data_IF_247536220026
#
_entry.id   IF_247536220026
#
_cell.length_a   1.000
_cell.length_b   1.000
_cell.length_c   1.000
_cell.angle_alpha   90.00
_cell.angle_beta   90.00
_cell.angle_gamma   90.00
#
_symmetry.space_group_name_H-M   'P 1'
#
loop_
_entity.id
_entity.type
_entity.pdbx_description
1 polymer ?
#
# COMPACT_ATOMS: atom_id res chain seq x y z
N UNK A 1 6.76 6.17 -23.62
CA UNK A 1 6.56 5.31 -22.69
C UNK A 1 5.65 5.96 -21.87
N UNK A 2 5.17 7.40 -21.52
CA UNK A 2 3.66 7.36 -21.22
C UNK A 2 2.49 7.07 -21.58
N UNK A 3 2.63 6.72 -23.19
CA UNK A 3 1.63 6.24 -23.74
C UNK A 3 1.55 4.51 -23.86
N UNK A 4 2.05 3.51 -22.88
CA UNK A 4 2.38 2.29 -22.59
C UNK A 4 1.31 2.24 -21.70
N UNK A 5 1.62 3.03 -20.24
CA UNK A 5 0.49 2.60 -19.36
C UNK A 5 -0.84 2.90 -19.73
N UNK A 6 -0.93 4.31 -19.97
CA UNK A 6 -2.52 4.72 -20.67
C UNK A 6 -2.77 3.54 -21.58
N UNK A 7 -2.17 2.98 -22.52
CA UNK A 7 -2.70 1.99 -23.69
C UNK A 7 -2.64 0.56 -22.88
N UNK A 8 -1.82 0.45 -21.84
CA UNK A 8 -2.05 -0.23 -20.93
C UNK A 8 -3.26 -0.75 -20.59
N UNK A 9 -3.56 0.22 -19.65
CA UNK A 9 -5.15 0.54 -19.07
C UNK A 9 -6.29 0.47 -19.78
N UNK A 10 -6.15 1.30 -20.36
CA UNK A 10 -6.85 1.23 -21.88
C UNK A 10 -7.48 0.19 -22.35
N UNK A 11 -6.53 -0.92 -22.47
CA UNK A 11 -7.07 -2.33 -23.21
C UNK A 11 -7.38 -3.09 -22.13
N UNK A 12 -7.08 -3.07 -20.89
CA UNK A 12 -7.38 -4.09 -19.82
C UNK A 12 -8.89 -3.84 -19.68
N UNK A 13 -8.49 -2.16 -19.53
CA UNK A 13 -10.49 -1.60 -19.51
C UNK A 13 -11.61 -1.78 -20.27
N UNK A 14 -11.09 -1.76 -21.80
CA UNK A 14 -11.17 -2.15 -22.98
C UNK A 14 -12.18 -4.06 -22.93
N UNK A 15 -10.63 -4.80 -22.41
CA UNK A 15 -11.00 -6.25 -22.32
C UNK A 15 -11.80 -6.34 -21.17
N UNK A 16 -12.03 -5.76 -20.18
CA UNK A 16 -12.99 -5.88 -19.01
C UNK A 16 -14.64 -5.68 -19.16
N UNK A 17 -14.54 -4.53 -20.52
CA UNK A 17 -16.23 -3.85 -20.99
C UNK A 17 -16.62 -5.31 -21.53
N UNK A 18 -16.00 -5.22 -22.49
CA UNK A 18 -16.21 -6.70 -23.55
C UNK A 18 -16.64 -8.23 -23.07
N UNK A 19 -16.33 -8.69 -21.90
CA UNK A 19 -16.70 -9.91 -21.34
C UNK A 19 -17.86 -9.66 -20.08
N UNK A 20 -19.10 -9.35 -19.87
CA UNK A 20 -19.83 -9.92 -18.79
C UNK A 20 -19.93 -10.97 -18.37
N UNK A 21 -19.79 -12.24 -19.23
CA UNK A 21 -19.18 -13.36 -18.62
C UNK A 21 -17.89 -13.81 -17.73
N UNK A 22 -17.37 -13.17 -18.28
CA UNK A 22 -15.67 -13.31 -17.52
C UNK A 22 -16.17 -12.99 -15.56
N UNK A 23 -16.89 -12.15 -15.46
CA UNK A 23 -16.78 -12.13 -13.99
C UNK A 23 -17.70 -12.78 -13.33
N UNK A 24 -18.25 -14.18 -13.75
CA UNK A 24 -18.77 -15.07 -12.75
C UNK A 24 -18.29 -16.55 -13.39
N UNK A 25 -16.87 -16.22 -13.36
CA UNK A 25 -15.93 -17.75 -14.00
C UNK A 25 -15.58 -18.44 -12.05
N UNK A 26 -16.55 -19.50 -12.58
CA UNK A 26 -16.39 -20.35 -11.15
C UNK A 26 -14.90 -21.32 -11.71
N UNK A 27 -14.06 -21.30 -10.64
CA UNK A 27 -12.70 -21.76 -10.40
C UNK A 27 -12.68 -22.47 -9.52
N UNK A 28 -12.25 -23.81 -9.56
CA UNK A 28 -11.98 -25.03 -9.19
C UNK A 28 -10.50 -24.95 -8.51
N UNK A 29 -10.41 -25.21 -7.08
CA UNK A 29 -8.85 -25.32 -6.65
C UNK A 29 -8.40 -26.80 -7.18
N UNK A 30 -7.27 -26.70 -8.00
CA UNK A 30 -6.46 -27.79 -7.77
C UNK A 30 -5.82 -27.86 -7.51
N UNK A 31 -4.67 -29.35 -6.90
CA UNK A 31 -3.99 -30.10 -6.67
C UNK A 31 -2.23 -29.45 -6.89
N UNK A 32 -1.45 -28.26 -6.55
CA UNK A 32 -0.74 -27.82 -7.08
C UNK A 32 0.12 -28.68 -6.33
N UNK A 33 1.42 -29.09 -7.42
CA UNK A 33 3.00 -29.17 -7.17
C UNK A 33 3.39 -28.44 -6.25
N UNK A 34 4.24 -28.74 -4.78
CA UNK A 34 4.68 -27.79 -4.02
C UNK A 34 6.05 -26.98 -4.63
N UNK A 35 6.59 -27.56 -5.58
CA UNK A 35 7.74 -26.79 -6.32
C UNK A 35 7.06 -25.60 -6.73
N UNK A 36 5.89 -25.41 -7.75
CA UNK A 36 5.55 -23.85 -7.57
C UNK A 36 5.15 -22.99 -7.15
N UNK A 37 5.70 -23.24 -5.62
CA UNK A 37 5.85 -22.02 -4.98
C UNK A 37 6.71 -21.30 -4.73
N UNK A 38 7.91 -22.20 -5.10
CA UNK A 38 9.28 -21.11 -5.69
C UNK A 38 9.28 -20.20 -6.09
N UNK A 39 9.09 -19.84 -7.41
CA UNK A 39 8.57 -18.43 -7.93
C UNK A 39 7.89 -17.41 -7.25
N UNK A 40 7.16 -17.42 -5.99
CA UNK A 40 6.74 -16.64 -5.02
C UNK A 40 7.68 -16.18 -3.82
N UNK A 41 8.53 -17.87 -3.54
CA UNK A 41 9.38 -16.98 -2.40
C UNK A 41 10.74 -16.47 -3.21
N UNK A 42 11.18 -16.94 -3.69
CA UNK A 42 12.29 -16.48 -5.41
C UNK A 42 11.78 -14.78 -5.39
N UNK A 43 10.77 -14.63 -5.78
CA UNK A 43 10.46 -13.26 -6.07
C UNK A 43 10.34 -12.11 -4.94
N UNK A 44 9.95 -13.03 -3.68
CA UNK A 44 10.28 -12.00 -2.43
C UNK A 44 11.03 -11.90 -1.72
N UNK A 45 12.16 -13.13 -1.84
CA UNK A 45 13.64 -12.86 -1.36
C UNK A 45 14.76 -11.85 -2.38
N UNK A 46 14.26 -12.09 -3.64
CA UNK A 46 14.61 -10.58 -4.74
C UNK A 46 14.59 -9.22 -4.19
N UNK A 47 12.95 -8.72 -3.80
CA UNK A 47 12.46 -7.73 -3.18
C UNK A 47 13.36 -7.32 -2.27
N UNK A 48 13.70 -8.28 -1.04
CA UNK A 48 14.04 -7.89 0.41
C UNK A 48 14.98 -7.43 0.23
N UNK A 49 16.47 -8.75 -0.74
CA UNK A 49 17.62 -8.57 -0.77
C UNK A 49 18.23 -7.74 -1.95
N UNK A 50 18.32 -8.22 -3.32
CA UNK A 50 18.76 -7.72 -4.44
C UNK A 50 18.86 -6.27 -4.16
N UNK A 51 18.03 -4.99 -3.66
CA UNK A 51 18.20 -3.58 -3.16
C UNK A 51 19.88 -3.30 -2.53
N UNK A 52 19.66 -4.14 -1.70
CA UNK A 52 21.19 -4.30 -0.53
C UNK A 52 22.57 -4.70 -1.44
N UNK A 53 22.20 -6.06 -2.23
CA UNK A 53 23.32 -6.90 -2.85
C UNK A 53 23.93 -5.53 -4.04
N UNK A 54 22.80 -5.20 -4.99
CA UNK A 54 22.82 -4.40 -6.49
C UNK A 54 21.70 -3.96 -6.51
N UNK A 55 21.77 -2.32 -6.11
CA UNK A 55 20.58 -1.25 -6.09
C UNK A 55 20.56 -1.56 -7.70
N UNK A 56 21.46 -0.83 -8.11
CA UNK A 56 21.84 -0.51 -9.90
C UNK A 56 21.37 -1.57 -10.53
N UNK A 57 21.34 -2.89 -10.68
CA UNK A 57 21.32 -4.41 -10.94
C UNK A 57 19.31 -4.07 -10.26
N UNK A 58 19.58 -4.06 -9.38
CA UNK A 58 17.59 -4.33 -9.52
C UNK A 58 16.98 -2.71 -9.77
N UNK A 59 17.37 -1.62 -9.99
CA UNK A 59 16.40 -0.56 -10.34
C UNK A 59 16.00 -0.60 -11.49
N UNK A 60 17.13 -1.44 -12.27
CA UNK A 60 16.92 -1.72 -13.43
C UNK A 60 16.22 -2.92 -14.21
N UNK A 61 16.33 -3.97 -13.48
CA UNK A 61 15.87 -5.47 -13.57
C UNK A 61 14.63 -6.44 -12.62
N UNK A 62 13.91 -5.19 -12.22
CA UNK A 62 13.05 -5.66 -11.47
C UNK A 62 11.94 -5.87 -12.05
N UNK A 63 11.50 -4.74 -13.33
CA UNK A 63 10.33 -5.41 -13.91
C UNK A 63 10.50 -6.99 -14.40
N UNK A 64 11.73 -7.15 -15.46
CA UNK A 64 12.00 -8.49 -15.36
C UNK A 64 12.00 -9.47 -15.00
N UNK A 65 12.38 -9.54 -13.70
CA UNK A 65 12.31 -10.43 -12.90
C UNK A 65 10.76 -10.98 -11.77
N UNK A 66 10.18 -9.76 -12.12
CA UNK A 66 8.41 -9.94 -11.63
C UNK A 66 8.04 -10.67 -12.99
N UNK A 67 7.92 -10.50 -13.99
CA UNK A 67 7.06 -10.56 -15.15
C UNK A 67 7.85 -12.07 -15.25
N UNK A 68 8.91 -12.69 -15.47
CA UNK A 68 9.80 -14.01 -15.37
C UNK A 68 9.01 -14.90 -14.12
N UNK A 69 9.40 -14.72 -13.17
CA UNK A 69 8.69 -15.24 -12.55
C UNK A 69 7.14 -15.43 -12.32
N UNK A 70 6.41 -14.39 -12.51
CA UNK A 70 5.05 -14.35 -13.05
C UNK A 70 4.96 -15.24 -14.01
N UNK A 71 5.58 -15.06 -14.91
CA UNK A 71 5.31 -16.22 -16.48
C UNK A 71 4.93 -17.29 -16.02
N UNK A 72 6.26 -17.85 -15.13
CA UNK A 72 6.26 -19.15 -14.68
C UNK A 72 5.18 -20.09 -14.44
N UNK A 73 4.70 -18.93 -13.59
CA UNK A 73 3.37 -19.31 -12.57
C UNK A 73 2.22 -19.56 -13.98
N UNK A 74 2.02 -18.32 -14.59
CA UNK A 74 0.93 -18.11 -15.63
C UNK A 74 0.85 -19.42 -16.47
N UNK A 75 2.11 -19.88 -16.99
CA UNK A 75 2.22 -20.81 -18.00
C UNK A 75 1.87 -22.15 -17.59
N UNK A 76 2.11 -22.39 -16.37
CA UNK A 76 1.73 -23.59 -15.63
C UNK A 76 0.25 -23.63 -15.30
N UNK A 77 -0.34 -22.76 -15.05
CA UNK A 77 -1.73 -22.70 -15.15
C UNK A 77 -2.55 -23.07 -15.93
N UNK A 78 -2.50 -22.28 -16.94
CA UNK A 78 -2.39 -22.34 -18.79
C UNK A 78 -2.60 -23.83 -19.53
N UNK A 79 -1.63 -24.35 -19.61
CA UNK A 79 -0.80 -25.49 -20.06
C UNK A 79 -0.88 -26.73 -19.35
N UNK A 80 -0.26 -26.42 -17.84
CA UNK A 80 -0.66 -28.00 -17.14
C UNK A 80 -1.85 -28.08 -16.05
N UNK A 81 -2.14 -26.80 -15.61
CA UNK A 81 -3.08 -27.72 -14.54
C UNK A 81 -4.63 -26.89 -15.85
N UNK A 82 -4.17 -26.66 -16.56
CA UNK A 82 -5.49 -25.97 -17.37
C UNK A 82 -6.74 -24.98 -16.70
N UNK A 83 -6.25 -24.14 -16.03
CA UNK A 83 -6.92 -23.40 -15.05
C UNK A 83 -6.68 -21.86 -15.48
N UNK A 84 -7.11 -21.46 -16.47
CA UNK A 84 -6.83 -20.41 -16.68
C UNK A 84 -8.00 -19.68 -16.08
N UNK A 85 -9.29 -19.75 -15.80
CA UNK A 85 -10.38 -19.03 -15.04
C UNK A 85 -9.53 -18.59 -13.74
N UNK A 86 -9.12 -19.21 -12.23
CA UNK A 86 -8.08 -19.12 -11.59
C UNK A 86 -7.43 -17.85 -11.47
N UNK A 87 -6.57 -18.06 -12.91
CA UNK A 87 -5.86 -16.87 -13.07
C UNK A 87 -6.30 -15.58 -13.64
N UNK A 88 -7.15 -15.77 -14.59
CA UNK A 88 -7.98 -14.69 -14.93
C UNK A 88 -8.74 -13.69 -13.64
N UNK A 89 -9.01 -14.43 -12.78
CA UNK A 89 -9.82 -14.09 -10.96
C UNK A 89 -8.83 -13.18 -10.70
N UNK A 90 -7.58 -14.36 -10.82
CA UNK A 90 -6.38 -13.12 -10.00
C UNK A 90 -5.89 -12.00 -10.78
N UNK A 91 -6.04 -11.96 -11.64
CA UNK A 91 -5.66 -10.79 -12.92
C UNK A 91 -6.83 -9.50 -12.24
N UNK A 92 -7.81 -9.82 -12.69
CA UNK A 92 -8.97 -9.11 -11.90
C UNK A 92 -9.12 -8.79 -10.14
N UNK A 93 -8.80 -9.31 -9.62
CA UNK A 93 -8.24 -8.32 -8.01
C UNK A 93 -7.08 -8.00 -7.96
N UNK A 94 -6.16 -8.24 -9.07
CA UNK A 94 -4.80 -7.25 -8.99
C UNK A 94 -5.40 -6.29 -9.86
N UNK A 95 -6.46 -6.17 -10.77
CA UNK A 95 -6.63 -4.82 -11.71
C UNK A 95 -7.01 -4.25 -10.80
N UNK A 96 -8.46 -4.81 -9.68
CA UNK A 96 -9.01 -3.74 -8.76
C UNK A 96 -8.36 -3.22 -7.73
N UNK A 97 -7.24 -4.17 -7.39
CA UNK A 97 -6.17 -3.74 -6.16
C UNK A 97 -5.03 -2.14 -6.69
N UNK A 98 -4.49 -2.43 -7.80
CA UNK A 98 -4.08 -1.47 -8.27
C UNK A 98 -4.84 -0.52 -9.11
N UNK A 99 -6.33 0.47 -9.08
CA UNK A 99 -7.04 0.83 -9.75
C UNK A 99 -7.23 1.69 -8.00
N UNK A 100 -7.45 1.01 -6.45
CA UNK A 100 -7.49 1.72 -5.92
C UNK A 100 -6.27 2.22 -5.33
N UNK A 101 -5.23 1.69 -5.14
CA UNK A 101 -3.94 2.18 -4.75
C UNK A 101 -3.54 3.11 -5.32
N UNK A 102 -3.45 3.01 -7.01
CA UNK A 102 -3.82 4.02 -8.02
C UNK A 102 -4.24 5.65 -7.56
N UNK A 103 -5.44 5.50 -7.50
CA UNK A 103 -5.79 6.44 -7.41
C UNK A 103 -6.14 6.93 -6.65
N UNK A 104 -6.46 6.36 -5.23
CA UNK A 104 -5.87 6.91 -3.95
C UNK A 104 -4.43 7.89 -3.59
N UNK A 105 -3.38 7.13 -4.84
CA UNK A 105 -2.15 7.62 -4.60
C UNK A 105 -2.24 8.85 -5.70
N UNK A 106 -2.75 9.33 -6.82
CA UNK A 106 -2.94 10.31 -7.52
C UNK A 106 -3.54 11.41 -7.32
N UNK A 107 -4.37 11.03 -6.17
CA UNK A 107 -5.31 11.95 -5.46
C UNK A 107 -5.02 12.49 -4.28
N UNK A 108 -4.23 12.07 -3.55
CA UNK A 108 -3.61 12.50 -2.49
C UNK A 108 -2.24 13.28 -3.05
N UNK A 109 -1.94 12.82 -4.03
CA UNK A 109 -0.55 13.71 -4.70
C UNK A 109 -1.14 14.70 -5.09
N UNK A 110 -2.47 15.13 -5.15
CA UNK A 110 -3.04 16.57 -5.69
C UNK A 110 -3.49 17.41 -4.70
N UNK A 111 -3.15 16.78 -3.29
CA UNK A 111 -3.28 17.42 -1.84
C UNK A 111 -2.08 17.87 -1.34
N UNK A 112 -1.63 19.61 -1.55
CA UNK A 112 -0.32 19.45 -0.95
C UNK A 112 -0.71 20.15 0.52
N UNK A 113 -0.34 20.04 1.80
CA UNK A 113 -0.29 20.68 3.38
C UNK A 113 1.44 20.82 3.19
N UNK A 114 1.02 22.61 3.88
CA UNK A 114 1.66 23.23 4.29
C UNK A 114 1.41 23.69 6.14
N UNK A 115 2.34 22.74 6.62
CA UNK A 115 1.93 22.94 8.50
C UNK A 115 2.96 24.35 8.88
N UNK A 116 1.72 24.87 9.67
CA UNK A 116 2.59 25.85 10.31
C UNK A 116 3.07 25.47 12.00
N UNK A 117 3.97 25.44 12.77
CA UNK A 117 4.96 25.26 13.61
C UNK A 117 5.69 24.91 14.43
N UNK A 118 6.06 24.86 15.34
CA UNK A 118 7.14 24.21 16.12
C UNK A 118 7.39 22.65 16.05
N UNK A 119 8.99 22.83 15.60
CA UNK A 119 9.31 21.22 15.61
C UNK A 119 9.78 20.97 16.94
N UNK A 120 8.42 20.44 18.02
CA UNK A 120 8.47 19.95 19.44
C UNK A 120 8.21 18.60 19.12
N UNK A 121 8.92 17.70 20.56
CA UNK A 121 8.42 16.23 20.18
C UNK A 121 6.69 16.28 20.34
N UNK A 122 5.99 16.53 21.03
CA UNK A 122 4.92 16.54 21.18
C UNK A 122 3.93 17.14 19.96
N UNK A 123 4.54 18.10 19.00
CA UNK A 123 3.83 18.49 17.66
C UNK A 123 4.06 16.87 17.24
N UNK A 124 5.44 16.38 16.86
CA UNK A 124 5.45 15.73 16.32
C UNK A 124 4.65 14.32 16.53
N UNK A 125 4.34 13.68 17.92
CA UNK A 125 3.58 12.61 18.10
C UNK A 125 2.08 13.18 18.14
N UNK A 126 1.95 14.66 17.72
CA UNK A 126 0.42 14.38 17.45
C UNK A 126 0.65 14.51 15.68
N UNK A 127 1.36 15.58 14.81
CA UNK A 127 1.43 15.01 13.22
C UNK A 127 1.45 13.63 13.32
N UNK A 128 1.61 12.70 13.72
CA UNK A 128 2.32 11.27 13.54
C UNK A 128 0.47 10.54 13.58
N UNK A 129 0.06 10.79 14.98
CA UNK A 129 -1.14 10.62 15.57
C UNK A 129 -2.18 10.82 14.78
N UNK A 130 -2.34 11.86 14.39
CA UNK A 130 -3.12 12.30 13.19
C UNK A 130 -2.89 11.80 11.70
N UNK A 131 -1.45 11.25 11.59
CA UNK A 131 -1.26 10.13 9.77
C UNK A 131 -1.72 8.78 10.54
N UNK A 132 -1.63 8.58 11.77
CA UNK A 132 -2.07 7.02 11.70
C UNK A 132 -3.81 6.98 11.84
N UNK A 133 -4.53 8.16 11.83
CA UNK A 133 -6.10 8.31 12.01
C UNK A 133 -6.22 8.61 10.54
N UNK A 134 -5.49 8.79 9.44
CA UNK A 134 -5.79 9.58 8.15
C UNK A 134 -5.01 8.23 7.06
N UNK A 135 -4.80 7.61 7.69
CA UNK A 135 -4.18 6.48 6.84
C UNK A 135 -5.21 5.53 6.89
N UNK A 136 -6.48 5.11 7.44
CA UNK A 136 -7.30 4.44 7.50
C UNK A 136 -8.47 4.84 6.68
N UNK A 137 -8.45 6.59 6.41
CA UNK A 137 -9.37 7.18 5.46
C UNK A 137 -8.40 7.48 3.55
N UNK A 138 -7.42 7.39 4.10
CA UNK A 138 -6.45 7.91 2.56
C UNK A 138 -5.59 7.04 2.10
N UNK A 139 -5.60 5.23 3.11
CA UNK A 139 -5.13 4.79 2.50
C UNK A 139 -3.35 4.59 3.53
N UNK A 140 -2.55 3.88 3.58
CA UNK A 140 -1.18 3.82 3.87
C UNK A 140 -0.08 4.63 2.81
N UNK A 141 -0.41 4.50 1.79
CA UNK A 141 -0.02 5.21 0.33
C UNK A 141 -0.26 6.86 0.64
N UNK A 142 -1.52 7.11 0.51
CA UNK A 142 -2.23 8.03 0.42
C UNK A 142 -1.84 8.89 1.75
N UNK A 143 -2.12 8.62 2.55
CA UNK A 143 -1.67 9.32 3.67
C UNK A 143 -0.25 9.51 3.93
N UNK A 144 0.73 8.74 3.38
CA UNK A 144 2.22 8.87 3.29
C UNK A 144 2.46 9.96 2.11
N UNK A 145 1.73 10.17 1.27
CA UNK A 145 1.86 11.21 0.23
C UNK A 145 1.94 12.44 0.76
N UNK A 146 0.64 12.59 1.40
CA UNK A 146 0.21 13.71 1.66
C UNK A 146 1.09 14.86 2.74
N UNK A 147 1.38 13.39 3.95
CA UNK A 147 2.07 14.25 5.47
C UNK A 147 3.83 13.62 5.53
N UNK A 148 4.21 13.06 4.40
CA UNK A 148 6.07 13.03 4.59
C UNK A 148 6.58 13.87 4.38
N UNK A 149 6.11 15.35 3.29
CA UNK A 149 6.22 16.44 3.06
C UNK A 149 6.27 17.19 3.96
N UNK A 150 5.15 17.79 4.22
CA UNK A 150 5.05 18.76 5.47
C UNK A 150 5.83 18.18 6.68
N UNK A 151 5.78 16.65 7.35
CA UNK A 151 6.64 16.20 8.41
C UNK A 151 8.33 16.71 8.19
N UNK A 152 8.83 16.06 7.11
CA UNK A 152 10.30 16.72 6.81
C UNK A 152 10.32 18.41 6.64
N UNK A 153 9.53 18.80 6.25
CA UNK A 153 9.72 20.01 6.50
C UNK A 153 9.63 20.92 7.73
N UNK A 154 8.70 20.41 8.96
CA UNK A 154 8.19 20.57 10.07
C UNK A 154 9.74 20.52 10.46
N UNK A 155 10.60 19.29 10.56
CA UNK A 155 11.42 18.92 11.24
C UNK A 155 12.93 19.52 10.61
N UNK A 156 12.86 20.13 9.70
CA UNK A 156 13.96 20.11 8.84
C UNK A 156 15.20 21.03 9.08
N UNK A 157 15.41 21.62 10.64
CA UNK A 157 16.07 21.91 11.35
C UNK A 157 17.21 20.80 12.21
N UNK A 158 16.40 19.74 12.34
CA UNK A 158 16.91 18.57 13.30
C UNK A 158 16.14 17.30 12.96
N UNK A 159 15.86 17.00 11.58
CA UNK A 159 15.36 15.94 11.07
C UNK A 159 16.36 15.05 11.10
N UNK A 160 16.60 13.33 11.26
CA UNK A 160 17.43 12.91 11.32
C UNK A 160 16.60 11.38 11.01
N UNK A 161 17.26 9.80 10.82
CA UNK A 161 16.70 8.97 10.05
C UNK A 161 15.95 8.47 11.00
N UNK A 162 15.89 8.48 12.37
CA UNK A 162 14.38 7.69 13.52
C UNK A 162 13.10 8.73 13.13
N UNK A 163 13.07 9.44 12.54
CA UNK A 163 11.81 10.47 12.39
C UNK A 163 11.37 9.92 11.20
N UNK A 164 11.89 9.60 9.90
CA UNK A 164 11.65 8.78 8.92
C UNK A 164 10.96 7.25 9.20
N UNK A 165 11.81 6.47 10.09
CA UNK A 165 11.90 5.19 10.31
C UNK A 165 10.35 5.68 11.12
N UNK A 166 10.18 6.13 12.55
CA UNK A 166 8.97 6.28 13.32
C UNK A 166 7.59 6.78 12.22
N UNK A 167 8.06 7.77 10.94
CA UNK A 167 6.79 7.93 10.16
C UNK A 167 6.44 6.61 9.56
N UNK A 168 7.56 5.95 8.69
CA UNK A 168 7.26 5.14 8.17
C UNK A 168 6.10 3.69 8.97
N UNK A 169 6.79 3.58 10.15
CA UNK A 169 6.27 3.05 11.27
C UNK A 169 4.66 2.90 11.40
N UNK A 170 4.36 4.47 11.37
CA UNK A 170 3.22 4.61 12.37
C UNK A 170 1.96 5.21 11.29
N UNK A 171 2.84 5.59 9.80
CA UNK A 171 1.94 6.66 9.00
C UNK A 171 1.41 5.05 7.68
N UNK A 172 3.05 4.96 7.43
CA UNK A 172 2.92 4.25 6.01
C UNK A 172 2.86 2.41 6.51
N UNK A 173 2.36 2.44 7.67
CA UNK A 173 2.50 0.44 7.91
C UNK A 173 1.19 0.13 8.83
N UNK A 174 1.49 0.65 10.49
CA UNK A 174 0.49 0.04 11.26
C UNK A 174 -1.12 0.92 11.24
N UNK A 175 -0.74 2.44 10.66
CA UNK A 175 -1.77 3.59 10.60
C UNK A 175 -2.86 2.96 10.09
N UNK A 176 -2.80 2.17 9.19
CA UNK A 176 -4.15 1.95 8.13
C UNK A 176 -5.15 0.45 8.14
N UNK A 177 -4.30 0.09 9.42
CA UNK A 177 -5.00 -1.32 9.62
C UNK A 177 -6.53 -1.38 10.44
N UNK A 178 -7.13 -0.28 10.21
CA UNK A 178 -8.29 -0.36 10.82
C UNK A 178 -9.66 -0.42 9.31
N UNK A 179 -9.30 -0.45 8.68
CA UNK A 179 -10.28 -0.18 7.40
C UNK A 179 -10.05 -0.84 5.68
N UNK A 180 -10.47 -1.89 4.95
CA UNK A 180 -10.06 -2.36 3.95
C UNK A 180 -9.73 -1.30 2.60
N UNK A 181 -9.59 0.04 2.89
CA UNK A 181 -8.88 0.81 2.33
C UNK A 181 -7.88 1.51 3.32
N UNK A 182 -7.47 1.21 4.34
CA UNK A 182 -6.19 1.98 4.93
C UNK A 182 -5.39 1.21 4.51
N UNK A 183 -5.26 0.03 4.60
CA UNK A 183 -3.69 -0.65 4.07
C UNK A 183 -4.29 -1.72 2.78
N UNK A 184 -3.40 -2.04 1.84
CA UNK A 184 -3.88 -2.92 0.74
C UNK A 184 -4.22 -4.36 1.13
N UNK A 185 -3.64 -4.91 1.76
CA UNK A 185 -3.59 -6.49 2.43
C UNK A 185 -5.66 -6.29 2.79
N UNK A 186 -5.74 -5.54 3.82
CA UNK A 186 -7.30 -5.58 4.57
C UNK A 186 -8.14 -5.01 2.85
N UNK A 187 -8.03 -4.51 2.02
CA UNK A 187 -8.35 -4.74 0.68
C UNK A 187 -8.95 -5.94 0.00
N UNK A 188 -7.45 -6.32 0.15
CA UNK A 188 -7.82 -7.92 -0.69
C UNK A 188 -8.62 -8.91 0.17
N UNK A 189 -8.59 -8.67 1.70
CA UNK A 189 -9.35 -9.38 2.33
C UNK A 189 -10.77 -8.81 2.11
N UNK A 190 -11.06 -7.74 1.79
CA UNK A 190 -12.80 -7.21 1.68
C UNK A 190 -13.01 -8.17 -0.16
N UNK A 191 -11.94 -7.73 -0.83
CA UNK A 191 -12.23 -8.74 -1.95
C UNK A 191 -12.72 -10.19 -1.89
N UNK A 192 -11.82 -10.85 -0.74
CA UNK A 192 -12.14 -12.28 -0.52
C UNK A 192 -13.78 -12.91 0.55
N UNK A 193 -14.58 -11.09 0.62
CA UNK A 193 -15.45 -11.36 1.51
C UNK A 193 -15.68 -11.30 2.87
N UNK A 194 -14.46 -10.51 3.40
CA UNK A 194 -14.32 -10.07 4.60
C UNK A 194 -15.22 -8.67 4.75
N UNK A 195 -16.13 -8.65 5.80
CA UNK A 195 -17.14 -7.78 5.59
C UNK A 195 -15.94 -6.32 5.96
N UNK A 196 -16.34 -5.00 5.60
CA UNK A 196 -15.29 -3.89 5.52
C UNK A 196 -16.05 -3.25 6.97
N UNK A 197 -16.77 -3.66 7.59
CA UNK A 197 -16.85 -3.06 9.27
C UNK A 197 -15.74 -3.99 10.51
N UNK A 198 -15.31 -4.82 9.79
CA UNK A 198 -15.50 -6.29 10.82
C UNK A 198 -13.65 -5.73 11.42
N UNK A 199 -13.00 -5.36 10.33
CA UNK A 199 -11.62 -5.31 10.80
C UNK A 199 -11.81 -4.17 12.36
N UNK A 200 -11.99 -3.12 11.98
CA UNK A 200 -12.67 -1.40 13.11
C UNK A 200 -13.13 -1.79 14.12
N UNK A 201 -14.62 -2.71 13.89
CA UNK A 201 -15.68 -3.24 15.28
C UNK A 201 -14.40 -4.19 16.44
N UNK A 202 -13.66 -5.03 15.69
CA UNK A 202 -12.99 -6.02 16.00
C UNK A 202 -11.40 -5.55 17.15
N UNK A 203 -10.84 -5.23 16.31
CA UNK A 203 -9.29 -4.95 16.55
C UNK A 203 -8.78 -3.49 16.65
N UNK A 204 -9.74 -2.29 16.79
CA UNK A 204 -9.50 -1.05 17.19
C UNK A 204 -8.29 -0.85 18.34
N UNK A 205 -8.95 -1.79 19.56
CA UNK A 205 -7.98 -1.85 20.97
C UNK A 205 -6.81 -1.85 20.48
N UNK A 206 -6.59 -2.99 20.10
CA UNK A 206 -5.27 -3.93 19.81
C UNK A 206 -4.59 -2.41 18.74
N UNK A 207 -4.90 -1.89 17.81
CA UNK A 207 -4.53 -0.88 17.32
C UNK A 207 -4.36 0.15 17.96
N UNK A 208 -4.91 0.60 18.87
CA UNK A 208 -4.95 1.75 19.78
C UNK A 208 -3.77 1.96 20.63
N UNK A 209 -3.55 0.50 21.29
CA UNK A 209 -2.48 -0.40 21.91
C UNK A 209 -0.57 0.22 20.75
N UNK A 210 -0.84 -0.54 20.01
CA UNK A 210 0.13 -0.61 18.69
C UNK A 210 0.70 0.47 18.84
N UNK A 211 0.02 1.31 17.91
CA UNK A 211 0.10 2.64 17.73
C UNK A 211 0.64 3.87 19.12
N UNK A 212 -0.27 3.70 20.15
CA UNK A 212 0.19 4.51 20.95
C UNK A 212 1.59 3.94 21.76
N UNK A 213 1.89 2.65 21.73
CA UNK A 213 3.33 1.90 21.96
C UNK A 213 4.62 2.65 21.06
N UNK A 214 4.53 2.61 20.23
CA UNK A 214 5.17 3.01 18.91
C UNK A 214 5.29 4.70 19.01
N UNK A 215 4.07 5.23 18.91
CA UNK A 215 4.03 6.84 19.49
C UNK A 215 4.94 7.17 20.95
N UNK A 216 4.77 6.29 21.84
CA UNK A 216 5.04 6.52 23.41
C UNK A 216 6.87 6.30 23.01
N UNK A 217 7.53 5.01 22.34
CA UNK A 217 8.44 5.21 22.11
C UNK A 217 9.40 6.24 21.32
N UNK A 218 8.50 6.50 20.39
CA UNK A 218 8.90 7.74 19.52
C UNK A 218 9.41 8.90 20.56
N UNK A 219 8.27 9.40 21.07
CA UNK A 219 8.14 10.45 22.06
C UNK A 219 9.08 10.47 22.97
N UNK A 220 9.71 9.54 23.55
CA UNK A 220 10.72 9.42 24.26
C UNK A 220 12.08 9.60 23.97
N UNK A 221 12.32 9.21 22.57
CA UNK A 221 13.60 9.28 21.83
C UNK A 221 13.64 10.72 21.38
N UNK A 222 12.43 11.51 20.75
CA UNK A 222 12.36 12.23 19.95
C UNK A 222 12.83 13.64 21.03
N UNK A 223 11.98 13.36 22.22
CA UNK A 223 12.46 14.55 24.04
C UNK A 223 13.91 14.21 24.30
N UNK A 224 14.51 13.17 24.29
CA UNK A 224 16.19 12.55 24.60
C UNK A 224 17.11 13.76 23.65
N UNK A 225 16.45 13.59 22.15
CA UNK A 225 17.46 14.03 21.40
C UNK A 225 17.00 15.40 21.26
N UNK A 226 15.86 15.98 21.72
CA UNK A 226 15.11 17.36 21.52
C UNK A 226 16.14 18.75 22.69
N UNK A 227 16.16 17.75 23.66
CA UNK A 227 16.77 18.57 24.90
C UNK A 227 18.21 18.44 24.58
N UNK A 228 18.88 17.74 23.48
CA UNK A 228 20.64 18.18 23.29
C UNK A 228 20.64 19.16 21.99
N UNK A 229 19.72 19.73 21.65
CA UNK A 229 19.84 20.73 20.51
C UNK A 229 20.94 22.38 21.19
N UNK A 230 21.26 22.86 20.76
CA UNK A 230 22.13 24.19 21.07
C UNK A 230 21.21 25.48 21.29
N UNK A 231 20.59 26.11 22.03
CA UNK A 231 19.91 27.13 22.06
C UNK A 231 19.49 28.16 21.47
N UNK A 232 20.44 28.49 20.29
CA UNK A 232 21.05 29.32 18.98
C UNK A 232 19.99 28.49 17.92
N UNK A 233 19.78 26.78 17.85
CA UNK A 233 18.77 26.71 16.86
C UNK A 233 17.33 26.63 17.10
N UNK A 234 16.90 26.69 18.40
CA UNK A 234 15.75 27.04 19.33
C UNK A 234 15.58 28.44 18.78
N UNK A 235 16.48 29.57 18.75
CA UNK A 235 15.76 31.01 18.40
C UNK A 235 15.40 30.64 16.93
N UNK A 236 16.13 30.21 16.17
CA UNK A 236 15.96 30.39 14.79
C UNK A 236 14.97 29.97 14.16
N UNK A 237 14.06 28.58 14.92
CA UNK A 237 13.13 27.16 14.83
C UNK A 237 11.88 28.54 15.27
N UNK A 238 12.17 29.58 16.12
CA UNK A 238 10.88 30.73 16.35
C UNK A 238 10.50 31.68 15.53
N UNK A 239 11.56 32.13 14.96
CA UNK A 239 11.55 33.52 14.12
C UNK A 239 10.98 32.77 12.52
N UNK A 240 11.12 32.04 12.09
CA UNK A 240 10.90 31.40 10.90
C UNK A 240 9.54 30.98 10.70
N UNK A 241 8.21 31.28 11.26
CA UNK A 241 7.57 30.74 11.49
C UNK A 241 6.40 30.60 9.36
N UNK A 242 6.52 29.80 8.81
CA UNK A 242 5.70 29.80 8.18
C UNK A 242 3.98 29.49 8.45
N UNK A 243 3.34 30.21 7.36
CA UNK A 243 2.05 29.74 6.98
C UNK A 243 1.63 28.92 6.65
N UNK A 244 -0.02 28.02 7.39
CA UNK A 244 -0.35 26.94 7.35
C UNK A 244 -0.91 27.37 5.82
N UNK A 245 -1.01 26.70 5.14
CA UNK A 245 -1.69 26.51 3.90
C UNK A 245 -1.96 25.21 3.18
N UNK A 246 -3.32 24.78 2.90
CA UNK A 246 -3.90 23.72 2.33
C UNK A 246 -4.00 23.83 0.88
N UNK A 247 -3.86 23.56 -0.12
CA UNK A 247 -3.95 24.10 -1.36
C UNK A 247 -4.40 22.16 -1.97
N UNK A 248 -5.11 22.12 -2.97
CA UNK A 248 -5.63 21.32 -3.28
C UNK A 248 -7.02 20.83 -2.77
N UNK A 249 -7.88 21.48 -2.11
CA UNK A 249 -8.84 20.75 -1.30
C UNK A 249 -10.12 20.29 -2.25
N UNK A 250 -10.15 20.20 -3.07
CA UNK A 250 -10.96 19.77 -4.23
C UNK A 250 -10.63 18.50 -4.26
N UNK A 251 -9.50 18.14 -4.54
CA UNK A 251 -9.10 16.85 -4.49
C UNK A 251 -10.05 15.51 -2.74
N UNK A 252 -10.40 15.99 -2.12
CA UNK A 252 -11.00 16.16 -1.39
C UNK A 252 -12.79 15.35 -1.34
N UNK A 253 -12.98 15.47 -2.27
CA UNK A 253 -14.19 15.41 -3.01
C UNK A 253 -13.93 13.91 -4.05
N UNK A 254 -13.01 13.97 -5.02
CA UNK A 254 -12.66 12.72 -5.35
C UNK A 254 -11.77 11.83 -4.68
N UNK A 255 -11.64 11.76 -3.88
CA UNK A 255 -11.52 11.07 -2.49
C UNK A 255 -12.71 10.38 -1.82
N UNK A 256 -13.72 11.20 -1.48
CA UNK A 256 -14.76 10.68 -0.54
C UNK A 256 -15.41 10.02 -2.17
N UNK A 257 -15.62 10.31 -3.65
CA UNK A 257 -16.02 9.59 -4.41
C UNK A 257 -15.60 8.23 -3.85
N UNK A 258 -13.96 8.01 -4.59
CA UNK A 258 -12.95 6.97 -4.10
C UNK A 258 -13.80 5.95 -2.99
N UNK A 259 -13.64 6.40 -2.07
CA UNK A 259 -14.35 5.92 -1.20
C UNK A 259 -15.49 5.39 -1.01
N UNK A 260 -16.54 6.30 -1.49
CA UNK A 260 -17.69 5.58 -1.78
C UNK A 260 -18.21 4.63 -2.75
N UNK A 261 -17.50 4.71 -3.34
CA UNK A 261 -17.04 3.47 -4.94
C UNK A 261 -16.77 2.23 -4.30
N UNK A 262 -15.93 1.97 -3.53
CA UNK A 262 -15.60 0.52 -2.84
C UNK A 262 -17.37 -0.14 -2.34
N UNK A 263 -17.63 0.48 -2.24
CA UNK A 263 -19.36 -0.16 -2.39
C UNK A 263 -19.32 -0.83 -3.49
N UNK A 264 -19.14 -0.55 -4.15
CA UNK A 264 -20.19 -0.40 -5.44
C UNK A 264 -18.98 -2.12 -6.03
N UNK A 265 -19.93 -2.46 -6.95
CA UNK A 265 -19.80 -4.03 -7.83
C UNK A 265 -18.49 -3.47 -8.78
N UNK A 266 -17.94 -4.85 -8.99
CA UNK A 266 -17.23 -4.63 -10.33
C UNK A 266 -17.89 -4.20 -11.55
N UNK A 267 -17.38 -3.81 -12.38
CA UNK A 267 -16.38 -3.19 -12.85
C UNK A 267 -16.75 -1.79 -12.54
N UNK A 268 -18.07 -1.13 -11.92
CA UNK A 268 -18.42 -0.19 -11.73
C UNK A 268 -17.37 1.21 -10.86
N UNK A 269 -16.63 0.36 -9.49
CA UNK A 269 -16.02 0.67 -8.85
C UNK A 269 -14.70 0.75 -9.44
N UNK A 270 -14.11 0.50 -10.50
CA UNK A 270 -12.96 0.70 -10.57
C UNK A 270 -12.94 1.78 -11.93
N UNK A 271 -13.89 2.02 -12.33
CA UNK A 271 -14.39 3.01 -13.51
C UNK A 271 -14.35 3.85 -12.91
N UNK A 272 -15.04 4.15 -11.94
CA UNK A 272 -15.11 5.61 -10.81
C UNK A 272 -14.04 6.03 -9.70
N UNK A 273 -12.87 4.97 -9.93
CA UNK A 273 -11.71 5.33 -9.10
C UNK A 273 -10.78 5.85 -10.30
N UNK A 274 -10.55 4.98 -11.02
CA UNK A 274 -9.90 5.52 -12.37
C UNK A 274 -10.14 6.90 -13.05
N UNK A 275 -11.84 6.66 -13.11
CA UNK A 275 -12.11 8.50 -13.54
C UNK A 275 -11.91 9.57 -12.86
N UNK A 276 -11.75 9.16 -10.96
CA UNK A 276 -12.06 10.22 -10.22
C UNK A 276 -9.89 10.65 -10.15
N UNK A 277 -9.40 9.69 -10.27
CA UNK A 277 -8.03 9.50 -10.54
C UNK A 277 -8.07 10.61 -11.72
N UNK A 278 -8.19 10.20 -12.65
CA UNK A 278 -8.02 11.10 -14.03
C UNK A 278 -8.02 12.65 -13.96
N UNK A 279 -9.71 12.55 -13.52
CA UNK A 279 -10.02 14.00 -13.70
C UNK A 279 -9.80 15.17 -12.36
N UNK A 280 -8.94 13.65 -10.80
CA UNK A 280 -8.29 15.09 -10.09
C UNK A 280 -6.71 15.34 -10.80
N UNK A 281 -6.24 14.43 -11.41
CA UNK A 281 -4.90 14.60 -12.34
C UNK A 281 -5.00 15.77 -13.17
N UNK A 282 -6.09 15.72 -13.43
CA UNK A 282 -6.63 16.88 -14.76
C UNK A 282 -6.94 18.69 -14.51
N UNK A 283 -7.38 18.29 -13.23
CA UNK A 283 -8.32 19.96 -12.81
C UNK A 283 -7.29 20.06 -11.38
N UNK A 284 -6.01 19.44 -10.74
CA UNK A 284 -5.25 19.93 -10.10
C UNK A 284 -3.85 20.63 -10.54
N UNK A 285 -3.93 22.13 -10.10
CA UNK A 285 -2.66 23.07 -10.74
C UNK A 285 -1.42 22.17 -10.63
N UNK A 286 -0.52 22.22 -11.68
CA UNK A 286 0.94 21.55 -11.68
C UNK A 286 1.45 21.95 -10.98
N UNK A 287 1.44 23.54 -10.51
CA UNK A 287 2.03 23.78 -9.26
C UNK A 287 1.68 22.88 -8.14
N UNK A 288 0.72 22.37 -7.59
CA UNK A 288 0.96 21.51 -6.57
C UNK A 288 1.25 20.19 -6.74
N UNK A 289 0.96 19.44 -7.48
CA UNK A 289 2.08 18.48 -7.91
C UNK A 289 3.58 18.79 -8.00
N UNK A 290 4.14 19.82 -8.29
CA UNK A 290 5.33 20.10 -8.66
C UNK A 290 5.96 20.75 -6.72
N UNK A 291 5.19 20.92 -6.08
CA UNK A 291 5.34 21.59 -4.58
C UNK A 291 5.29 19.91 -3.91
N UNK A 292 4.74 19.04 -4.32
CA UNK A 292 4.60 17.57 -4.12
C UNK A 292 5.54 16.73 -4.62
N UNK A 293 6.46 16.59 -5.21
CA UNK A 293 7.53 16.44 -6.43
C UNK A 293 6.76 15.26 -6.93
N UNK A 294 5.57 15.10 -7.34
CA UNK A 294 4.54 13.76 -7.89
C UNK A 294 5.48 13.47 -9.12
N UNK A 295 5.40 12.08 -9.39
CA UNK A 295 5.66 11.65 -10.14
C UNK A 295 5.31 10.06 -10.14
N UNK A 296 4.67 9.59 -11.42
CA UNK A 296 4.72 7.70 -11.38
C UNK A 296 5.13 6.83 -11.03
N UNK A 297 6.54 7.16 -10.77
CA UNK A 297 7.74 5.80 -10.58
C UNK A 297 7.45 5.22 -9.64
N UNK A 298 6.74 5.55 -8.52
CA UNK A 298 6.24 4.58 -7.06
C UNK A 298 5.22 3.40 -7.47
N UNK A 299 4.16 4.49 -8.55
CA UNK A 299 3.04 3.57 -8.37
C UNK A 299 3.00 2.20 -9.99
N UNK A 300 4.08 3.07 -10.47
CA UNK A 300 4.64 2.39 -11.87
C UNK A 300 5.25 0.82 -11.08
N UNK A 301 6.38 1.28 -9.71
CA UNK A 301 7.53 0.41 -9.49
C UNK A 301 6.44 -0.87 -8.43
N UNK A 302 5.01 -0.22 -7.76
CA UNK A 302 4.30 -0.98 -7.47
C UNK A 302 3.31 -2.06 -8.42
N UNK A 303 2.65 -1.49 -9.35
CA UNK A 303 1.81 -1.73 -10.34
C UNK A 303 3.15 -3.25 -10.85
N UNK A 304 4.32 -2.76 -11.35
CA UNK A 304 4.89 -3.95 -11.94
C UNK A 304 5.69 -5.05 -10.29
N UNK A 305 5.68 -4.68 -9.94
CA UNK A 305 5.92 -5.89 -8.93
C UNK A 305 4.82 -6.47 -8.48
N UNK A 306 3.91 -5.70 -8.03
CA UNK A 306 2.40 -6.79 -7.94
C UNK A 306 1.82 -7.53 -8.68
N UNK A 307 2.40 -6.66 -9.92
CA UNK A 307 1.78 -8.22 -11.04
C UNK A 307 2.43 -9.74 -10.58
N UNK A 308 3.60 -9.36 -10.75
CA UNK A 308 4.41 -10.48 -10.32
C UNK A 308 3.70 -11.19 -9.29
N UNK A 309 3.72 -10.65 -7.84
CA UNK A 309 3.35 -11.09 -6.69
C UNK A 309 2.42 -11.79 -6.65
N UNK A 310 1.23 -10.92 -7.34
CA UNK A 310 -0.26 -11.87 -7.28
C UNK A 310 -0.17 -13.24 -8.28
N UNK A 311 0.80 -13.14 -9.57
CA UNK A 311 0.99 -13.82 -10.43
C UNK A 311 1.12 -15.12 -9.55
N UNK A 312 2.37 -15.03 -9.07
CA UNK A 312 3.18 -15.93 -8.34
C UNK A 312 2.76 -16.89 -6.96
N UNK A 313 1.73 -16.05 -6.67
CA UNK A 313 1.10 -16.41 -5.11
C UNK A 313 0.12 -17.45 -5.57
N UNK A 314 -0.43 -17.16 -6.55
CA UNK A 314 -1.35 -18.51 -6.96
C UNK A 314 -1.32 -19.51 -6.10
N UNK A 315 -0.21 -20.42 -6.89
CA UNK A 315 0.38 -21.53 -6.36
C UNK A 315 0.49 -21.83 -4.42
N UNK A 316 0.50 -20.84 -4.38
CA UNK A 316 0.69 -21.07 -2.63
C UNK A 316 -0.11 -21.17 -1.75
N UNK A 317 -1.66 -20.12 -2.17
CA UNK A 317 -2.78 -19.99 -2.00
C UNK A 317 -3.54 -21.33 -1.88
N UNK A 318 -3.34 -21.86 -3.56
CA UNK A 318 -4.11 -23.18 -3.75
C UNK A 318 -3.28 -24.41 -2.83
N UNK A 319 -1.98 -24.40 -2.67
CA UNK A 319 -1.38 -25.56 -1.97
C UNK A 319 -2.05 -24.94 -0.44
N UNK A 320 -2.18 -23.84 0.02
CA UNK A 320 -2.16 -23.46 1.42
C UNK A 320 -4.41 -23.85 1.66
N UNK A 321 -4.80 -23.49 0.69
CA UNK A 321 -6.18 -23.89 0.80
C UNK A 321 -6.67 -25.50 1.17
N UNK A 322 -5.76 -25.98 0.21
CA UNK A 322 -5.90 -27.94 0.44
C UNK A 322 -5.39 -28.28 1.49
N UNK A 323 -4.32 -27.64 2.29
CA UNK A 323 -3.18 -28.15 3.12
C UNK A 323 -3.50 -27.43 4.60
N UNK A 324 -3.80 -26.44 4.41
CA UNK A 324 -3.84 -25.57 6.10
C UNK A 324 -4.60 -26.37 6.98
N UNK A 325 -4.94 -27.19 7.25
CA UNK A 325 -5.80 -28.41 8.33
C UNK A 325 -4.06 -29.44 8.16
N UNK A 326 -3.21 -29.66 7.88
CA UNK A 326 -2.19 -30.67 8.04
C UNK A 326 -0.78 -29.44 8.40
N UNK A 327 -1.00 -28.43 8.61
CA UNK A 327 -0.09 -26.92 8.86
C UNK A 327 0.33 -27.27 10.68
N UNK A 328 -1.02 -28.12 11.27
CA UNK A 328 -0.46 -27.91 12.31
C UNK A 328 -0.65 -26.70 13.43
N UNK A 329 -0.72 -25.40 12.96
CA UNK A 329 -1.18 -24.04 13.61
C UNK A 329 -2.97 -24.43 14.47
N UNK A 330 -2.37 -24.77 15.64
CA UNK A 330 -3.83 -24.79 16.55
C UNK A 330 -4.51 -23.89 17.26
N UNK A 331 -2.72 -23.14 17.99
CA UNK A 331 -2.87 -22.02 19.20
C UNK A 331 -3.23 -20.65 18.16
N UNK A 332 -3.65 -19.65 18.70
CA UNK A 332 -4.08 -18.26 18.64
C UNK A 332 -2.42 -17.66 18.51
N UNK A 333 -1.43 -18.46 19.49
CA UNK A 333 0.05 -18.44 19.37
C UNK A 333 1.05 -18.39 18.27
N UNK A 334 0.47 -19.25 18.15
CA UNK A 334 1.23 -20.06 16.46
C UNK A 334 1.08 -18.90 15.00
N UNK A 335 -0.45 -18.68 15.10
CA UNK A 335 -1.20 -18.10 14.16
C UNK A 335 -0.51 -16.67 14.45
N UNK A 336 0.02 -16.28 15.51
CA UNK A 336 0.15 -14.66 15.55
C UNK A 336 1.69 -14.42 15.46
N UNK A 337 2.91 -15.47 15.52
CA UNK A 337 4.02 -16.04 15.38
C UNK A 337 4.21 -15.63 14.10
N UNK A 338 3.81 -16.88 13.31
CA UNK A 338 4.06 -17.19 12.13
C UNK A 338 3.16 -15.99 11.31
N UNK A 339 2.11 -15.70 11.04
CA UNK A 339 2.34 -14.67 10.87
C UNK A 339 2.67 -13.16 10.56
N UNK A 340 3.57 -13.26 12.29
CA UNK A 340 4.18 -11.74 11.93
C UNK A 340 5.22 -12.34 11.75
N UNK A 341 6.57 -13.28 11.72
CA UNK A 341 7.92 -13.65 11.20
C UNK A 341 7.33 -13.42 10.06
N UNK A 342 6.32 -14.33 8.90
CA UNK A 342 6.62 -14.48 7.57
C UNK A 342 6.59 -12.63 6.64
N UNK A 343 5.35 -11.82 7.77
CA UNK A 343 5.02 -10.68 7.69
C UNK A 343 6.42 -9.46 7.65
N UNK A 344 7.03 -10.12 8.11
CA UNK A 344 8.68 -9.55 8.57
C UNK A 344 9.16 -9.75 7.62
N UNK A 345 9.48 -10.85 7.00
CA UNK A 345 10.55 -10.72 5.72
C UNK A 345 9.38 -11.16 4.21
N UNK A 346 8.12 -10.53 3.89
CA UNK A 346 7.22 -10.42 3.05
C UNK A 346 6.65 -9.51 3.12
N UNK A 347 5.99 -8.84 1.84
CA UNK A 347 5.17 -7.58 2.34
C UNK A 347 3.85 -8.68 3.23
N UNK A 348 3.19 -7.58 3.20
CA UNK A 348 1.97 -7.87 3.86
C UNK A 348 0.59 -8.38 3.69
N UNK A 349 0.46 -8.29 2.17
CA UNK A 349 -0.59 -8.64 1.78
C UNK A 349 -0.69 -9.97 1.30
N UNK A 350 0.30 -10.88 0.96
CA UNK A 350 0.65 -12.11 0.54
C UNK A 350 0.53 -12.84 1.91
N UNK A 351 1.12 -12.33 2.66
CA UNK A 351 1.15 -13.00 4.47
C UNK A 351 -0.19 -12.55 4.30
N UNK A 352 -1.02 -12.16 4.65
CA UNK A 352 -2.91 -11.55 4.80
C UNK A 352 -3.37 -12.83 4.09
N UNK A 353 -3.06 -12.95 2.49
CA UNK A 353 -4.24 -13.92 2.15
C UNK A 353 -3.92 -15.58 2.72
N UNK A 354 -3.06 -15.70 2.95
CA UNK A 354 -2.40 -16.98 3.33
C UNK A 354 -2.64 -17.58 4.47
N UNK A 355 -2.93 -16.35 5.39
CA UNK A 355 -3.52 -17.04 6.90
C UNK A 355 -4.97 -16.24 7.54
#
# INVERSE_FOLDING_TARGET
>A
MKNFFLSFIITIALLLVNVPDAFAIEYEILPVNPVMIAPFILLLLSIAVMPFINRHWWEHNYPFVSFALGAVTVVYYFFILKNVPRMLHTAIEYFSFISLIGSLFVVAGGIHIRVKGRSTPIANVILLGIGAIISNFLGTTGASMVLIRPYIRLNKYRISGYHIVFFIFIVSNIGGMLTPIGDPPLFLGYLKGVPFFWVITRVWYIWLIAVGSVLFVFYLIDRYNYKKLPDVMEREIEAKGEEAVVEGLHNVIFLAIILGAVFLEEPIREIIMIGSAVASYLTTKREIHERNDFNFIPIKEVAILFAGIFATMVPALDWLELNAEKLGITHPGQFFWGTGVLSSFVDNAPTYLNF
#
